data_IF_977982000751
#
_entry.id   IF_977982000751
#
_cell.length_a   1.000
_cell.length_b   1.000
_cell.length_c   1.000
_cell.angle_alpha   90.00
_cell.angle_beta   90.00
_cell.angle_gamma   90.00
#
_symmetry.space_group_name_H-M   'P 1'
#
loop_
_entity.id
_entity.type
_entity.pdbx_description
1 polymer ?
#
# COMPACT_ATOMS: atom_id res chain seq x y z
N UNK A 1 4.61 -8.87 16.47
CA UNK A 1 5.43 -7.66 17.07
C UNK A 1 6.77 -7.53 15.64
N UNK A 2 6.66 -6.53 15.63
CA UNK A 2 7.37 -5.95 14.51
C UNK A 2 8.47 -5.16 14.96
N UNK A 3 9.48 -5.82 14.38
CA UNK A 3 10.57 -4.65 15.09
C UNK A 3 11.12 -3.85 13.87
N UNK A 4 11.96 -3.23 14.00
CA UNK A 4 12.54 -1.97 13.11
C UNK A 4 13.86 -3.23 12.51
N UNK A 5 14.14 -2.72 11.20
CA UNK A 5 15.68 -3.41 10.87
C UNK A 5 15.67 -4.79 10.66
N UNK A 6 14.58 -5.44 10.94
CA UNK A 6 14.12 -7.00 10.61
C UNK A 6 13.31 -6.74 9.16
N UNK A 7 13.18 -8.20 8.66
CA UNK A 7 11.94 -8.14 7.52
C UNK A 7 10.67 -8.37 7.74
N UNK A 8 10.01 -7.48 7.03
CA UNK A 8 8.62 -7.14 7.72
C UNK A 8 7.58 -8.70 7.46
N UNK A 9 6.87 -8.63 8.33
CA UNK A 9 6.06 -10.18 8.40
C UNK A 9 5.64 -10.71 6.93
N UNK A 10 5.66 -12.13 6.28
CA UNK A 10 5.02 -12.23 5.45
C UNK A 10 3.46 -12.75 5.33
N UNK A 11 2.83 -12.27 4.74
CA UNK A 11 1.27 -12.74 4.99
C UNK A 11 0.61 -12.87 3.44
N UNK A 12 0.10 -13.26 3.43
CA UNK A 12 -1.28 -13.82 2.29
C UNK A 12 -2.61 -12.98 2.81
N UNK A 13 -3.09 -12.22 2.19
CA UNK A 13 -4.48 -11.84 2.35
C UNK A 13 -5.41 -11.41 1.55
N UNK A 14 -6.95 -11.20 0.83
CA UNK A 14 -7.53 -10.93 -0.12
C UNK A 14 -7.03 -9.23 0.26
N UNK A 15 -6.79 -8.80 -1.11
CA UNK A 15 -6.44 -7.11 -1.34
C UNK A 15 -6.83 -6.82 -2.99
N UNK A 16 -7.50 -5.89 -2.92
CA UNK A 16 -7.96 -4.97 -3.98
C UNK A 16 -6.58 -4.22 -4.80
N UNK A 17 -6.16 -4.62 -5.97
CA UNK A 17 -5.53 -3.87 -6.71
C UNK A 17 -5.77 -2.50 -7.19
N UNK A 18 -4.95 -1.43 -7.53
CA UNK A 18 -5.42 -0.11 -7.95
C UNK A 18 -6.26 0.04 -9.28
N UNK A 19 -5.70 -1.19 -9.94
CA UNK A 19 -6.98 -1.33 -10.89
C UNK A 19 -8.13 -2.14 -11.15
N UNK A 20 -8.81 -2.27 -9.90
CA UNK A 20 -9.82 -2.74 -9.27
C UNK A 20 -10.10 -4.04 -9.26
N UNK A 21 -8.86 -4.82 -9.66
CA UNK A 21 -8.52 -6.01 -9.98
C UNK A 21 -8.83 -6.68 -7.96
N UNK A 22 -9.81 -7.97 -7.92
CA UNK A 22 -9.35 -8.62 -6.62
C UNK A 22 -8.60 -10.00 -6.87
N UNK A 23 -7.82 -9.90 -5.77
CA UNK A 23 -6.69 -10.42 -5.68
C UNK A 23 -7.17 -11.42 -4.31
N UNK A 24 -7.85 -12.50 -4.12
CA UNK A 24 -7.68 -13.31 -2.74
C UNK A 24 -6.96 -13.97 -1.90
N UNK A 25 -5.40 -14.05 -2.88
CA UNK A 25 -3.78 -14.66 -2.33
C UNK A 25 -3.43 -13.93 -2.34
N UNK A 26 -3.18 -12.24 -2.08
CA UNK A 26 -2.00 -11.11 -2.66
C UNK A 26 -0.99 -11.49 -1.25
N UNK A 27 0.21 -12.23 -1.66
CA UNK A 27 1.43 -12.55 -1.21
C UNK A 27 2.38 -10.53 -0.76
N UNK A 28 2.35 -10.44 0.56
CA UNK A 28 3.10 -8.93 0.70
C UNK A 28 4.01 -9.41 -0.13
N UNK A 29 5.09 -10.20 0.37
CA UNK A 29 6.63 -10.37 0.18
C UNK A 29 6.97 -10.22 -1.68
N UNK A 30 5.84 -11.11 -2.36
CA UNK A 30 6.72 -11.19 -3.61
C UNK A 30 6.18 -10.08 -4.00
N UNK A 31 5.18 -9.30 -4.05
CA UNK A 31 4.50 -8.20 -4.71
C UNK A 31 5.77 -6.71 -4.11
N UNK A 32 6.09 -6.82 -3.10
CA UNK A 32 6.52 -5.87 -2.58
C UNK A 32 8.67 -6.20 -2.69
N UNK A 33 9.12 -7.06 -2.96
CA UNK A 33 10.41 -7.63 -3.69
C UNK A 33 10.79 -6.31 -4.51
N UNK A 34 12.12 -5.92 -4.17
CA UNK A 34 13.09 -5.29 -4.40
C UNK A 34 12.29 -3.50 -4.81
N UNK A 35 11.19 -3.33 -3.69
CA UNK A 35 10.54 -2.22 -4.25
C UNK A 35 11.02 -1.54 -2.57
N UNK A 36 10.65 -0.48 -2.66
CA UNK A 36 10.11 0.37 -0.67
C UNK A 36 8.85 0.37 -1.27
N UNK A 37 8.35 -0.07 0.05
CA UNK A 37 6.66 -0.01 0.35
C UNK A 37 6.41 0.52 1.87
N UNK A 38 5.76 1.48 1.65
CA UNK A 38 4.64 2.00 2.89
C UNK A 38 3.38 1.50 2.99
N UNK A 39 3.47 0.48 3.96
CA UNK A 39 2.45 -0.23 4.61
C UNK A 39 1.82 0.92 5.81
N UNK A 40 -0.03 0.95 5.76
CA UNK A 40 -0.19 1.50 6.17
C UNK A 40 -1.86 0.72 6.61
N UNK A 41 -2.00 0.97 8.06
CA UNK A 41 -3.15 -0.08 8.86
C UNK A 41 -3.98 1.23 9.16
N UNK A 42 -5.58 1.16 8.79
CA UNK A 42 -6.28 1.58 9.54
C UNK A 42 -7.67 1.15 10.02
N UNK A 43 -8.42 1.41 10.87
CA UNK A 43 -9.40 0.81 12.07
C UNK A 43 -10.69 0.01 11.07
N UNK A 44 -11.09 0.78 10.24
CA UNK A 44 -12.02 0.65 9.30
C UNK A 44 -12.66 1.61 8.21
N UNK A 45 -12.86 1.13 7.48
CA UNK A 45 -13.29 1.75 5.97
C UNK A 45 -14.87 2.38 6.62
N UNK A 46 -14.47 4.34 5.94
CA UNK A 46 -16.01 5.15 6.66
C UNK A 46 -15.90 5.61 7.60
N UNK A 47 -14.83 5.44 8.69
CA UNK A 47 -14.96 6.05 9.90
C UNK A 47 -14.46 7.53 9.82
N UNK A 48 -14.48 8.36 10.68
CA UNK A 48 -14.53 9.92 10.77
C UNK A 48 -13.19 10.42 10.15
N UNK A 49 -12.13 9.53 10.77
CA UNK A 49 -11.05 10.02 10.31
C UNK A 49 -10.74 9.34 8.91
N UNK A 50 -11.24 10.27 8.12
CA UNK A 50 -11.32 10.22 6.22
C UNK A 50 -11.66 11.33 5.90
N UNK A 51 -11.45 12.05 4.77
CA UNK A 51 -10.33 11.50 3.83
C UNK A 51 -8.95 12.08 3.42
N UNK A 52 -8.74 12.96 4.53
CA UNK A 52 -7.65 14.27 4.35
C UNK A 52 -6.32 13.68 4.37
N UNK A 53 -6.02 12.26 4.81
CA UNK A 53 -5.05 12.01 4.94
C UNK A 53 -4.23 11.03 3.71
N UNK A 54 -5.21 10.12 2.98
CA UNK A 54 -5.77 9.29 1.54
C UNK A 54 -5.29 10.15 0.48
N UNK A 55 -5.44 11.92 0.76
CA UNK A 55 -5.59 12.47 -0.44
C UNK A 55 -4.20 13.33 0.03
N UNK A 56 -3.40 13.52 0.76
CA UNK A 56 -2.58 14.17 1.29
C UNK A 56 -1.51 13.24 0.91
N UNK A 57 -1.52 12.03 1.18
CA UNK A 57 -0.80 11.06 0.79
C UNK A 57 -0.33 11.24 -0.96
N UNK A 58 -1.89 11.07 -1.68
CA UNK A 58 -2.08 11.33 -3.27
C UNK A 58 -1.24 12.32 -3.68
N UNK A 59 -1.50 13.78 -3.20
CA UNK A 59 -1.19 14.69 -3.65
C UNK A 59 0.42 14.80 -3.67
N UNK A 60 0.97 14.36 -2.50
CA UNK A 60 2.52 13.54 -2.54
C UNK A 60 3.17 13.02 -3.12
N UNK A 61 2.46 11.52 -3.62
CA UNK A 61 3.03 10.94 -4.52
C UNK A 61 3.18 11.00 -5.98
N UNK A 62 2.87 12.35 -6.24
CA UNK A 62 3.57 13.09 -7.63
C UNK A 62 5.18 13.34 -7.10
N UNK A 63 5.42 14.01 -5.78
CA UNK A 63 6.69 14.37 -5.45
C UNK A 63 7.58 12.81 -5.23
N UNK A 64 7.04 11.58 -5.91
CA UNK A 64 7.96 10.52 -5.52
C UNK A 64 8.82 10.73 -7.24
N UNK A 65 9.85 10.18 -7.22
CA UNK A 65 10.69 10.38 -8.47
C UNK A 65 9.72 9.05 -9.51
N UNK A 66 10.08 9.46 -10.36
CA UNK A 66 9.63 8.94 -11.78
C UNK A 66 9.97 7.55 -11.62
N UNK A 67 11.30 6.93 -11.39
CA UNK A 67 11.45 5.59 -11.57
C UNK A 67 10.73 4.68 -10.56
N UNK A 68 10.07 5.19 -9.55
CA UNK A 68 9.30 5.05 -8.53
C UNK A 68 7.69 4.43 -8.87
N UNK A 69 7.17 5.10 -9.90
CA UNK A 69 5.96 5.50 -10.25
C UNK A 69 5.42 4.43 -11.28
N UNK A 70 6.25 3.04 -11.61
CA UNK A 70 6.28 2.38 -12.47
C UNK A 70 5.65 1.36 -12.25
N UNK A 71 4.56 1.24 -11.02
CA UNK A 71 3.62 -0.38 -11.09
C UNK A 71 2.57 0.56 -10.65
N UNK A 72 1.37 0.15 -11.26
CA UNK A 72 0.16 0.83 -11.14
C UNK A 72 -0.93 0.80 -9.77
N UNK A 73 -0.02 1.42 -8.96
CA UNK A 73 -0.87 1.94 -7.74
C UNK A 73 -1.39 3.22 -7.81
N UNK A 74 -2.84 2.55 -8.55
CA UNK A 74 -3.51 3.92 -8.06
C UNK A 74 -4.88 3.82 -6.93
N UNK A 75 -4.81 4.39 -5.38
CA UNK A 75 -5.62 4.07 -4.79
C UNK A 75 -6.86 4.09 -5.57
N UNK A 76 -7.63 3.39 -5.54
CA UNK A 76 -8.77 2.56 -5.06
C UNK A 76 -9.18 0.89 -5.71
#
# INVERSE_FOLDING_TARGET
MVLVTRQAPDFTAAAVLGNGEIVEKFNFKQHTSGKATVLFFWPMDFTFVCPSELIAFDKRYEEFPETRRRSGWRFF
#
